data_IF_376194080922
#
_entry.id   IF_376194080922
#
_cell.length_a   1.000
_cell.length_b   1.000
_cell.length_c   1.000
_cell.angle_alpha   90.00
_cell.angle_beta   90.00
_cell.angle_gamma   90.00
#
_symmetry.space_group_name_H-M   'P 1'
#
loop_
_entity.id
_entity.type
_entity.pdbx_description
1 polymer ?
#
# COMPACT_ATOMS: atom_id res chain seq x y z
N UNK A 1 -12.15 -18.43 17.08
CA UNK A 1 -13.26 -18.12 15.43
C UNK A 1 -12.84 -16.56 15.43
N UNK A 2 -12.74 -16.60 13.64
CA UNK A 2 -12.52 -15.32 13.41
C UNK A 2 -13.66 -14.28 13.44
N UNK A 3 -12.89 -13.23 13.21
CA UNK A 3 -14.56 -12.05 13.21
C UNK A 3 -13.71 -11.33 11.70
N UNK A 4 -14.62 -11.06 10.49
CA UNK A 4 -14.38 -10.25 9.89
C UNK A 4 -15.45 -9.60 9.70
N UNK A 5 -14.92 -8.02 9.47
CA UNK A 5 -15.62 -6.75 9.46
C UNK A 5 -15.12 -5.90 8.10
N UNK A 6 -16.34 -6.51 6.91
CA UNK A 6 -16.55 -6.32 6.13
C UNK A 6 -16.85 -4.62 5.77
N UNK A 7 -16.68 -4.13 4.58
CA UNK A 7 -16.76 -2.26 4.30
C UNK A 7 -17.29 -1.59 5.13
N UNK A 8 -16.22 -2.23 6.40
CA UNK A 8 -16.19 -0.66 7.85
C UNK A 8 -14.62 0.05 7.45
N UNK A 9 -14.10 0.75 7.13
CA UNK A 9 -13.34 2.49 7.35
C UNK A 9 -12.38 2.09 8.74
N UNK A 10 -11.14 2.34 8.55
CA UNK A 10 -10.46 2.79 9.73
C UNK A 10 -10.21 3.34 9.54
N UNK A 11 -10.27 4.52 10.78
CA UNK A 11 -10.11 5.86 10.25
C UNK A 11 -9.11 6.49 11.19
N UNK A 12 -8.75 5.76 12.36
CA UNK A 12 -7.56 6.63 13.17
C UNK A 12 -6.80 4.63 13.78
N UNK A 13 -5.80 4.70 14.02
CA UNK A 13 -4.70 3.69 14.47
C UNK A 13 -3.67 4.64 15.59
N UNK A 14 -4.21 4.08 16.78
CA UNK A 14 -3.47 4.93 17.67
C UNK A 14 -2.87 3.96 18.84
N UNK A 15 -1.35 4.09 19.07
CA UNK A 15 -0.48 3.24 19.90
C UNK A 15 -0.80 4.30 21.89
N UNK A 16 -1.36 3.65 22.45
CA UNK A 16 -1.67 3.99 24.01
C UNK A 16 -1.05 3.09 24.70
N UNK A 17 -0.43 3.59 25.95
CA UNK A 17 0.00 2.84 27.21
C UNK A 17 -0.91 1.41 27.25
N UNK A 18 -1.98 0.86 26.99
CA UNK A 18 -2.59 0.28 27.31
C UNK A 18 -2.98 -0.63 26.23
N UNK A 19 -2.95 -0.45 24.90
CA UNK A 19 -2.83 -1.37 23.79
C UNK A 19 -2.87 -0.44 22.33
N UNK A 20 -3.34 -0.83 21.46
CA UNK A 20 -3.67 -0.14 20.00
C UNK A 20 -4.98 0.22 20.24
N UNK A 21 -5.19 1.35 20.01
CA UNK A 21 -6.65 1.65 19.67
C UNK A 21 -7.10 2.12 18.39
N UNK A 22 -8.04 1.64 17.74
CA UNK A 22 -8.32 1.07 16.55
C UNK A 22 -9.64 1.89 15.99
N UNK A 23 -9.61 2.93 15.54
CA UNK A 23 -11.55 3.53 15.33
C UNK A 23 -12.16 3.52 13.75
N UNK A 24 -13.08 2.54 13.77
CA UNK A 24 -13.78 2.83 12.91
C UNK A 24 -15.17 3.31 12.69
N UNK A 25 -15.23 3.50 11.04
CA UNK A 25 -16.39 3.92 10.53
C UNK A 25 -17.05 3.46 9.57
N UNK A 26 -18.51 2.68 11.14
CA UNK A 26 -19.00 1.42 10.12
C UNK A 26 -20.20 2.08 8.75
N UNK A 27 -20.53 1.10 8.41
CA UNK A 27 -21.19 1.14 6.70
C UNK A 27 -22.48 2.12 7.07
N UNK A 28 -23.23 2.00 8.20
CA UNK A 28 -24.06 2.57 8.67
C UNK A 28 -23.91 4.22 9.63
N UNK A 29 -22.99 4.98 9.15
CA UNK A 29 -22.10 5.91 9.51
C UNK A 29 -21.78 6.14 11.32
N UNK A 30 -21.91 4.96 11.93
CA UNK A 30 -21.48 4.69 13.28
C UNK A 30 -19.73 5.00 13.17
N UNK A 31 -19.22 5.40 14.67
CA UNK A 31 -17.78 5.26 14.95
C UNK A 31 -17.54 3.99 16.06
N UNK A 32 -17.22 3.29 16.01
CA UNK A 32 -16.67 2.26 16.56
C UNK A 32 -15.05 2.31 16.77
N UNK A 33 -15.09 2.61 18.51
CA UNK A 33 -13.48 1.63 19.11
C UNK A 33 -13.07 0.94 19.51
N UNK A 34 -12.20 0.45 18.89
CA UNK A 34 -11.67 -1.37 19.44
C UNK A 34 -10.08 -1.49 20.24
N UNK A 35 -9.71 -1.51 21.35
CA UNK A 35 -8.56 -1.93 21.75
C UNK A 35 -8.33 -3.35 20.99
N UNK A 36 -6.67 -3.32 20.59
CA UNK A 36 -5.76 -4.58 20.24
C UNK A 36 -4.42 -4.19 21.14
N UNK A 37 -3.66 -5.52 21.38
CA UNK A 37 -2.11 -5.79 21.85
C UNK A 37 -2.02 -5.64 20.57
N UNK A 38 -1.97 -6.08 19.45
CA UNK A 38 -1.20 -5.54 18.41
C UNK A 38 -2.15 -5.69 16.82
N UNK A 39 -1.77 -4.98 16.19
CA UNK A 39 -1.99 -4.71 14.61
C UNK A 39 -1.30 -5.08 13.31
N UNK A 40 -1.72 -5.98 12.68
CA UNK A 40 -0.82 -5.85 11.11
C UNK A 40 -1.77 -5.31 10.31
N UNK A 41 -0.92 -4.54 10.02
CA UNK A 41 -1.45 -3.45 8.75
C UNK A 41 -0.89 -4.54 7.39
N UNK A 42 -2.03 -5.33 6.28
CA UNK A 42 -1.90 -5.82 5.25
C UNK A 42 -2.36 -5.51 4.02
N UNK A 43 -2.63 -3.76 4.16
CA UNK A 43 -3.51 -3.06 2.92
C UNK A 43 -2.95 -3.24 1.63
N UNK A 44 -2.49 -3.95 1.05
CA UNK A 44 -1.20 -3.87 -0.07
C UNK A 44 -0.09 -3.62 -0.42
N UNK A 45 0.63 -3.84 -1.35
CA UNK A 45 1.90 -3.31 -1.83
C UNK A 45 2.18 -2.20 -2.66
N UNK A 46 3.52 -1.38 -2.53
CA UNK A 46 3.72 -0.27 -3.54
C UNK A 46 4.40 -0.66 -4.58
N UNK A 47 4.53 -0.22 -5.78
CA UNK A 47 6.31 -0.95 -6.66
C UNK A 47 7.35 0.52 -5.78
N UNK A 48 8.31 -0.17 -6.06
CA UNK A 48 9.68 0.81 -5.65
C UNK A 48 9.98 1.59 -7.01
N UNK A 49 9.54 1.71 -8.33
CA UNK A 49 10.32 2.91 -9.29
C UNK A 49 10.87 3.82 -8.99
N UNK A 50 10.31 4.82 -8.08
CA UNK A 50 10.47 5.48 -7.40
C UNK A 50 11.62 5.59 -6.61
N UNK A 51 12.25 5.16 -6.31
CA UNK A 51 12.98 4.68 -4.70
C UNK A 51 14.51 4.15 -5.35
N UNK A 52 14.76 4.34 -6.73
CA UNK A 52 16.14 4.03 -7.58
C UNK A 52 16.85 4.82 -8.50
N UNK A 53 16.22 6.01 -8.44
CA UNK A 53 16.87 7.24 -9.43
C UNK A 53 16.31 6.87 -11.05
N UNK A 54 15.74 5.84 -11.13
CA UNK A 54 15.28 5.24 -12.59
C UNK A 54 15.66 6.53 -13.48
N UNK A 55 14.86 7.84 -13.09
CA UNK A 55 14.51 9.29 -14.20
C UNK A 55 16.17 9.56 -14.29
N UNK A 56 17.49 9.23 -13.87
CA UNK A 56 18.67 9.55 -14.21
C UNK A 56 19.23 9.24 -14.76
N UNK A 57 18.98 7.54 -15.26
CA UNK A 57 18.78 6.57 -16.35
C UNK A 57 17.81 7.27 -17.45
N UNK A 58 16.83 7.82 -16.94
CA UNK A 58 15.95 8.20 -18.11
C UNK A 58 14.93 7.33 -18.64
N UNK A 59 14.65 6.48 -17.60
CA UNK A 59 13.53 5.56 -17.44
C UNK A 59 12.19 6.59 -16.78
N UNK A 60 11.36 5.65 -17.67
CA UNK A 60 9.63 6.52 -16.85
C UNK A 60 9.13 5.99 -16.13
N UNK A 61 8.75 6.75 -14.62
CA UNK A 61 8.09 6.17 -13.66
C UNK A 61 6.85 6.73 -13.29
N UNK A 62 5.73 6.10 -13.49
CA UNK A 62 4.51 6.50 -13.59
C UNK A 62 4.23 7.01 -11.99
N UNK A 63 3.05 7.80 -11.92
CA UNK A 63 2.46 8.11 -10.90
C UNK A 63 2.47 7.41 -9.18
N UNK A 64 1.80 6.40 -9.99
CA UNK A 64 1.92 5.04 -9.21
C UNK A 64 3.16 4.50 -8.58
N UNK A 65 4.18 4.74 -9.29
CA UNK A 65 5.36 4.36 -8.27
C UNK A 65 6.24 2.55 -10.01
N UNK A 66 4.95 2.34 -10.57
CA UNK A 66 5.48 1.16 -11.67
C UNK A 66 6.59 2.29 -12.99
N UNK A 67 7.18 0.73 -13.53
CA UNK A 67 8.36 1.08 -14.36
C UNK A 67 7.19 0.53 -15.67
N UNK A 68 6.65 1.11 -16.54
CA UNK A 68 5.73 0.86 -17.71
C UNK A 68 6.81 -0.35 -18.44
N UNK A 69 6.42 -1.40 -19.24
CA UNK A 69 7.33 -2.20 -19.58
C UNK A 69 6.32 -2.44 -21.29
N UNK A 70 7.03 -3.06 -22.34
CA UNK A 70 6.61 -3.90 -23.75
C UNK A 70 6.60 -4.89 -23.21
N UNK A 71 5.96 -5.99 -24.13
CA UNK A 71 5.97 -7.44 -23.97
C UNK A 71 6.94 -7.90 -24.32
N UNK A 72 8.47 -7.35 -24.53
CA UNK A 72 9.45 -8.35 -24.28
C UNK A 72 10.22 -7.39 -23.06
N UNK A 73 9.43 -6.82 -21.98
CA UNK A 73 9.71 -6.56 -20.78
C UNK A 73 10.79 -5.45 -21.05
N UNK A 74 10.86 -4.40 -22.09
CA UNK A 74 11.58 -3.27 -22.36
C UNK A 74 10.64 -1.95 -22.05
N UNK A 75 12.12 -0.99 -20.72
CA UNK A 75 11.34 0.24 -20.27
C UNK A 75 11.39 0.97 -22.10
N UNK A 76 11.00 2.20 -21.45
CA UNK A 76 11.02 3.31 -22.87
C UNK A 76 12.78 3.46 -22.80
N UNK A 77 13.18 2.96 -22.62
CA UNK A 77 15.57 2.74 -22.52
C UNK A 77 15.54 1.44 -23.08
N UNK A 78 15.86 1.08 -24.58
CA UNK A 78 15.72 0.04 -24.98
C UNK A 78 16.61 -1.12 -24.58
N UNK A 79 17.66 -0.69 -23.75
CA UNK A 79 18.46 -1.75 -22.77
C UNK A 79 18.19 -1.98 -21.90
N UNK A 80 16.82 -1.13 -21.21
CA UNK A 80 17.06 -1.44 -19.69
C UNK A 80 15.51 -1.64 -19.31
N UNK A 81 15.52 -2.87 -18.76
CA UNK A 81 14.18 -3.92 -18.51
C UNK A 81 13.68 -3.48 -17.31
N UNK A 82 12.61 -4.06 -16.70
CA UNK A 82 11.86 -3.92 -15.54
C UNK A 82 11.00 -5.24 -15.71
N UNK A 83 10.75 -6.00 -14.11
CA UNK A 83 10.26 -7.20 -13.94
C UNK A 83 9.30 -7.21 -12.62
N UNK A 84 8.98 -7.74 -12.29
CA UNK A 84 8.38 -8.36 -11.03
C UNK A 84 7.15 -7.02 -10.63
N UNK A 85 7.12 -7.01 -9.23
CA UNK A 85 6.25 -5.79 -8.92
C UNK A 85 6.36 -4.36 -8.91
N UNK A 86 7.63 -4.34 -10.31
CA UNK A 86 8.50 -2.76 -10.07
C UNK A 86 7.72 -1.80 -10.60
#
# INVERSE_FOLDING_TARGET
VYQYRLETKVTAVEAQPEGISVTFETKDGGTEVQQYDAVLVAIGRTPNGKLIDAEQAGVKVTDRGFIEVDKQLRTNVPHIHAVGDI
#
